data_IF_485277833405
#
_entry.id   IF_485277833405
#
_cell.length_a   1.000
_cell.length_b   1.000
_cell.length_c   1.000
_cell.angle_alpha   90.00
_cell.angle_beta   90.00
_cell.angle_gamma   90.00
#
_symmetry.space_group_name_H-M   'P 1'
#
loop_
_entity.id
_entity.type
_entity.pdbx_description
1 polymer ?
#
# COMPACT_ATOMS: atom_id res chain seq x y z
N UNK A 1 11.90 -29.77 -26.44
CA UNK A 1 12.06 -28.59 -26.98
C UNK A 1 11.35 -27.58 -25.89
N UNK A 2 12.21 -26.67 -24.88
CA UNK A 2 11.63 -25.49 -23.99
C UNK A 2 11.27 -24.29 -24.67
N UNK A 3 9.97 -24.13 -24.50
CA UNK A 3 9.78 -23.01 -25.12
C UNK A 3 10.00 -21.81 -24.10
N UNK A 4 10.48 -21.05 -25.09
CA UNK A 4 11.04 -19.69 -24.53
C UNK A 4 10.22 -18.86 -23.85
N UNK A 5 10.32 -18.29 -23.26
CA UNK A 5 8.90 -17.32 -22.72
C UNK A 5 9.56 -15.62 -22.96
N UNK A 6 8.07 -15.19 -23.06
CA UNK A 6 8.19 -14.29 -24.04
C UNK A 6 8.32 -13.41 -22.71
N UNK A 7 9.47 -12.20 -23.50
CA UNK A 7 9.51 -10.90 -22.48
C UNK A 7 8.93 -9.95 -23.34
N UNK A 8 8.29 -9.05 -22.05
CA UNK A 8 7.70 -8.03 -22.82
C UNK A 8 8.38 -6.50 -22.64
N UNK A 9 8.97 -5.82 -23.45
CA UNK A 9 9.04 -4.68 -22.64
C UNK A 9 8.00 -3.44 -22.95
N UNK A 10 8.48 -2.27 -22.17
CA UNK A 10 7.43 -1.44 -22.11
C UNK A 10 7.86 -0.24 -21.98
N UNK A 11 7.91 0.93 -22.55
CA UNK A 11 7.94 2.71 -22.06
C UNK A 11 7.17 3.04 -21.24
N UNK A 12 7.60 3.38 -19.49
CA UNK A 12 6.95 4.14 -18.90
C UNK A 12 7.28 5.71 -18.59
N UNK A 13 6.79 6.95 -19.75
CA UNK A 13 7.02 8.14 -19.75
C UNK A 13 5.68 8.83 -18.43
N UNK A 14 7.18 9.55 -17.72
CA UNK A 14 6.82 10.11 -16.35
C UNK A 14 6.28 11.15 -16.31
N UNK A 15 5.21 11.77 -15.72
CA UNK A 15 4.54 13.15 -16.10
C UNK A 15 5.53 14.34 -16.29
N UNK A 16 7.02 13.98 -15.67
CA UNK A 16 7.97 15.12 -15.93
C UNK A 16 8.12 15.03 -17.45
N UNK A 17 7.65 14.05 -18.35
CA UNK A 17 8.49 13.95 -19.62
C UNK A 17 8.21 15.30 -20.33
N UNK A 18 7.00 15.68 -20.66
CA UNK A 18 6.62 16.64 -21.43
C UNK A 18 7.22 18.18 -20.50
N UNK A 19 7.92 17.82 -18.82
CA UNK A 19 8.04 19.20 -18.39
C UNK A 19 9.67 19.43 -18.81
N UNK A 20 10.23 18.18 -19.64
CA UNK A 20 12.06 18.57 -19.86
C UNK A 20 11.87 19.64 -20.70
N UNK A 21 12.89 20.64 -20.72
CA UNK A 21 13.19 21.91 -21.26
C UNK A 21 13.78 21.20 -22.76
N UNK A 22 14.17 19.94 -23.32
CA UNK A 22 14.37 20.21 -24.41
C UNK A 22 13.31 19.79 -25.18
N UNK A 23 12.62 18.72 -24.70
CA UNK A 23 11.09 18.19 -25.68
C UNK A 23 10.06 19.42 -25.62
N UNK A 24 10.19 20.15 -24.13
CA UNK A 24 9.04 21.44 -24.36
C UNK A 24 9.91 22.49 -25.50
N UNK A 25 11.05 22.62 -25.46
CA UNK A 25 11.33 23.61 -26.25
C UNK A 25 11.21 22.92 -28.39
N UNK A 26 11.35 22.25 -28.41
CA UNK A 26 10.85 20.85 -29.69
C UNK A 26 9.69 21.40 -29.87
N UNK A 27 8.92 20.81 -28.73
CA UNK A 27 6.90 21.31 -29.20
C UNK A 27 6.93 23.01 -29.51
N UNK A 28 7.34 23.82 -28.48
CA UNK A 28 6.98 25.07 -28.99
C UNK A 28 7.89 26.04 -29.80
N UNK A 29 9.22 25.62 -30.35
CA UNK A 29 10.41 26.48 -30.59
C UNK A 29 10.54 26.10 -32.28
N UNK A 30 10.22 24.41 -32.61
CA UNK A 30 10.62 23.81 -33.55
C UNK A 30 9.54 23.93 -34.66
N UNK A 31 9.79 24.55 -35.55
CA UNK A 31 9.07 24.04 -37.03
C UNK A 31 8.47 22.36 -37.27
N UNK A 32 8.06 21.98 -36.80
CA UNK A 32 7.71 20.22 -37.00
C UNK A 32 7.49 19.94 -35.53
N UNK A 33 8.16 20.50 -34.76
CA UNK A 33 8.21 20.01 -33.35
C UNK A 33 7.76 18.74 -32.67
N UNK A 34 6.40 18.45 -33.63
CA UNK A 34 5.18 17.52 -32.60
C UNK A 34 5.73 16.41 -33.93
N UNK A 35 6.25 16.53 -34.84
CA UNK A 35 6.87 14.93 -36.02
C UNK A 35 8.13 14.94 -34.83
N UNK A 36 9.01 15.69 -34.49
CA UNK A 36 10.40 15.44 -33.87
C UNK A 36 9.71 14.58 -32.93
N UNK A 37 9.43 15.17 -31.85
CA UNK A 37 8.52 14.70 -30.57
C UNK A 37 8.09 13.05 -31.00
N UNK A 38 7.38 12.80 -31.92
CA UNK A 38 6.72 11.90 -32.21
C UNK A 38 7.69 10.41 -32.47
N UNK A 39 8.50 11.10 -33.37
CA UNK A 39 9.62 9.99 -34.20
C UNK A 39 10.68 9.73 -33.21
N UNK A 40 11.35 10.98 -32.11
CA UNK A 40 11.85 10.49 -31.11
C UNK A 40 10.94 9.29 -30.22
N UNK A 41 10.05 9.37 -29.47
CA UNK A 41 9.03 8.61 -29.43
C UNK A 41 9.08 6.78 -29.96
N UNK A 42 9.34 7.04 -31.49
CA UNK A 42 9.47 5.93 -31.68
C UNK A 42 10.59 5.15 -31.66
N UNK A 43 11.64 6.34 -31.94
CA UNK A 43 13.46 5.66 -31.55
C UNK A 43 13.22 4.91 -30.22
N UNK A 44 12.80 5.54 -29.87
CA UNK A 44 12.97 5.24 -28.03
C UNK A 44 12.20 4.04 -27.66
N UNK A 45 11.35 3.88 -28.23
CA UNK A 45 10.56 2.53 -28.38
C UNK A 45 11.21 1.23 -29.42
N UNK A 46 11.56 1.41 -30.30
CA UNK A 46 12.91 0.24 -31.51
C UNK A 46 14.09 -0.06 -30.44
N UNK A 47 14.59 1.06 -29.72
CA UNK A 47 15.59 1.01 -28.89
C UNK A 47 15.59 0.38 -27.65
N UNK A 48 14.06 -0.14 -27.48
CA UNK A 48 14.09 -0.95 -25.88
C UNK A 48 14.48 -2.25 -26.33
N UNK A 49 14.61 -3.24 -27.34
CA UNK A 49 14.93 -4.48 -27.58
C UNK A 49 16.59 -4.57 -27.16
N UNK A 50 17.54 -3.16 -26.92
CA UNK A 50 18.79 -2.54 -27.03
C UNK A 50 19.07 -1.87 -25.81
N UNK A 51 18.00 -2.02 -24.86
CA UNK A 51 18.66 -0.97 -23.72
C UNK A 51 18.63 0.20 -23.96
N UNK A 52 18.63 1.06 -24.90
CA UNK A 52 18.07 2.31 -25.36
C UNK A 52 19.16 2.46 -26.63
N UNK A 53 19.79 1.73 -27.03
CA UNK A 53 20.97 1.75 -28.13
C UNK A 53 20.15 1.08 -29.49
N UNK A 54 20.54 2.15 -30.49
CA UNK A 54 20.64 1.77 -31.79
C UNK A 54 21.22 1.54 -32.56
N UNK A 55 21.50 0.13 -32.98
CA UNK A 55 23.00 -0.03 -33.47
C UNK A 55 22.44 0.00 -35.29
N UNK A 56 23.56 0.33 -35.71
CA UNK A 56 24.24 0.36 -36.84
C UNK A 56 24.28 -0.74 -37.35
N UNK A 57 23.39 -1.41 -38.57
CA UNK A 57 23.44 -2.92 -38.58
C UNK A 57 24.56 -2.76 -39.85
N UNK A 58 24.77 -1.93 -40.84
CA UNK A 58 25.90 -1.43 -42.37
C UNK A 58 24.81 -2.03 -43.52
N UNK A 59 23.72 -2.34 -43.57
CA UNK A 59 22.92 -2.78 -44.47
C UNK A 59 22.75 -1.62 -45.21
N UNK A 60 22.42 -0.26 -45.38
CA UNK A 60 22.24 0.44 -45.67
C UNK A 60 23.08 1.74 -45.48
N UNK A 61 23.45 3.08 -46.08
CA UNK A 61 24.54 3.44 -46.14
C UNK A 61 24.46 4.22 -45.07
N UNK A 62 23.25 4.44 -44.10
CA UNK A 62 23.52 5.75 -42.80
C UNK A 62 22.50 5.01 -41.73
N UNK A 63 22.48 4.69 -40.45
CA UNK A 63 21.53 5.02 -39.73
C UNK A 63 20.45 5.45 -39.94
N UNK A 64 20.60 6.50 -39.77
CA UNK A 64 19.19 6.95 -40.39
C UNK A 64 18.18 6.83 -41.46
N UNK A 65 19.07 5.96 -42.12
CA UNK A 65 18.17 5.16 -43.60
C UNK A 65 17.80 3.73 -43.23
N UNK A 66 18.05 3.35 -42.49
CA UNK A 66 17.73 1.95 -41.71
C UNK A 66 16.93 2.72 -40.79
N UNK A 67 16.83 3.38 -39.83
CA UNK A 67 15.84 3.88 -39.25
C UNK A 67 14.54 4.24 -40.08
N UNK A 68 14.86 5.08 -40.55
CA UNK A 68 13.86 5.48 -41.96
C UNK A 68 13.14 4.15 -42.30
N UNK A 69 13.84 3.22 -42.68
CA UNK A 69 13.15 1.95 -43.50
C UNK A 69 12.28 1.29 -42.14
N UNK A 70 12.90 1.23 -41.18
CA UNK A 70 12.43 0.22 -40.19
C UNK A 70 10.73 0.90 -39.55
N UNK A 71 10.84 2.28 -39.38
CA UNK A 71 9.87 3.28 -38.83
C UNK A 71 8.56 3.11 -39.95
N UNK A 72 9.41 3.46 -41.21
CA UNK A 72 8.06 3.91 -42.19
C UNK A 72 8.23 5.53 -41.99
N UNK A 73 9.82 5.98 -41.63
CA UNK A 73 9.47 7.75 -41.63
C UNK A 73 10.23 8.35 -42.29
N UNK A 74 10.38 9.27 -43.00
CA UNK A 74 11.25 9.99 -43.73
C UNK A 74 12.44 10.11 -43.61
N UNK A 75 13.53 9.63 -44.27
CA UNK A 75 14.98 9.89 -43.71
C UNK A 75 15.32 11.32 -43.23
N UNK A 76 15.03 12.36 -43.72
CA UNK A 76 14.98 13.63 -43.41
C UNK A 76 14.61 14.43 -41.84
N UNK A 77 13.22 13.64 -41.65
CA UNK A 77 12.76 13.88 -40.37
C UNK A 77 13.35 12.98 -39.28
N UNK A 78 14.32 11.57 -39.73
CA UNK A 78 14.93 11.10 -38.69
C UNK A 78 16.13 11.88 -38.46
N UNK A 79 16.67 12.23 -39.23
CA UNK A 79 18.32 12.81 -39.33
C UNK A 79 17.93 14.47 -38.43
N UNK A 80 16.47 15.07 -39.15
CA UNK A 80 16.66 16.51 -37.65
C UNK A 80 16.57 15.94 -36.36
N UNK A 81 15.42 14.96 -36.34
CA UNK A 81 15.09 14.22 -34.59
C UNK A 81 16.55 13.95 -34.21
N UNK A 82 17.15 13.21 -34.42
CA UNK A 82 18.24 13.10 -34.24
C UNK A 82 19.47 14.15 -33.85
N UNK A 83 19.64 14.75 -34.65
CA UNK A 83 20.33 16.00 -34.79
C UNK A 83 20.16 17.00 -33.94
N UNK A 84 18.49 17.33 -33.76
CA UNK A 84 18.60 18.17 -32.20
C UNK A 84 18.24 17.49 -30.99
N UNK A 85 18.02 15.87 -30.68
CA UNK A 85 18.13 15.36 -29.34
C UNK A 85 19.99 15.16 -28.97
N UNK A 86 20.43 15.01 -30.74
CA UNK A 86 22.37 15.22 -29.98
C UNK A 86 22.39 16.52 -29.43
N UNK A 87 22.09 17.69 -29.62
CA UNK A 87 21.95 18.92 -29.66
C UNK A 87 21.30 18.80 -28.16
N UNK A 88 20.52 18.37 -27.51
CA UNK A 88 19.90 18.23 -26.41
C UNK A 88 20.39 17.44 -25.52
N UNK A 89 21.71 17.12 -25.86
CA UNK A 89 22.36 16.03 -24.63
C UNK A 89 20.95 14.89 -24.37
N UNK A 90 20.02 14.55 -25.25
CA UNK A 90 19.42 13.43 -24.67
C UNK A 90 19.77 11.86 -25.79
N UNK A 91 20.46 12.29 -27.00
CA UNK A 91 21.08 11.23 -27.64
C UNK A 91 22.71 11.26 -27.78
N UNK A 92 23.52 10.40 -27.94
CA UNK A 92 24.89 10.39 -28.04
C UNK A 92 25.24 9.25 -29.10
N UNK A 93 25.71 9.57 -29.82
CA UNK A 93 26.03 9.29 -31.21
C UNK A 93 27.63 8.78 -30.92
N UNK A 94 28.33 7.54 -30.99
CA UNK A 94 29.43 6.67 -30.99
C UNK A 94 30.22 6.60 -31.91
N UNK A 95 31.47 6.45 -31.50
CA UNK A 95 32.34 5.96 -32.79
C UNK A 95 31.98 5.10 -33.85
N UNK A 96 31.29 4.42 -33.57
CA UNK A 96 30.64 3.18 -34.47
C UNK A 96 29.13 3.50 -35.17
N UNK A 97 28.81 5.01 -35.02
CA UNK A 97 27.83 5.88 -35.33
C UNK A 97 26.53 5.15 -34.89
N UNK A 98 26.33 4.39 -33.57
CA UNK A 98 25.18 3.77 -32.95
C UNK A 98 24.80 5.20 -32.36
N UNK A 99 23.62 5.30 -32.08
CA UNK A 99 23.14 6.16 -31.07
C UNK A 99 22.69 5.67 -30.05
N UNK A 100 22.94 6.45 -28.94
CA UNK A 100 22.39 5.72 -27.56
C UNK A 100 21.56 6.97 -27.01
N UNK A 101 20.15 6.39 -26.42
CA UNK A 101 19.44 6.87 -26.16
C UNK A 101 19.43 7.29 -24.21
N UNK A 102 20.12 8.26 -23.86
CA UNK A 102 20.28 7.83 -22.45
C UNK A 102 19.05 7.78 -21.26
N UNK A 103 18.40 8.57 -21.85
CA UNK A 103 17.03 8.37 -21.05
C UNK A 103 16.43 7.12 -21.16
N UNK A 104 16.45 6.08 -21.94
CA UNK A 104 15.50 5.17 -22.37
C UNK A 104 15.60 3.53 -21.04
N UNK A 105 16.97 3.46 -20.74
CA UNK A 105 17.04 2.68 -19.42
C UNK A 105 16.46 2.77 -18.30
N UNK A 106 16.68 4.66 -18.05
CA UNK A 106 15.37 4.40 -16.60
C UNK A 106 14.26 4.72 -17.05
N UNK A 107 13.75 4.66 -18.36
CA UNK A 107 12.24 4.93 -18.64
C UNK A 107 11.93 3.05 -18.77
N UNK A 108 12.68 2.41 -18.82
CA UNK A 108 12.27 0.83 -19.39
C UNK A 108 12.12 0.04 -18.06
N UNK A 109 11.10 -0.48 -18.02
CA UNK A 109 10.58 -1.63 -16.59
C UNK A 109 10.75 -3.18 -17.77
N UNK A 110 11.53 -4.22 -17.39
CA UNK A 110 11.19 -5.30 -18.00
C UNK A 110 10.00 -6.33 -17.54
N UNK A 111 9.03 -6.82 -17.84
CA UNK A 111 8.28 -7.81 -17.53
C UNK A 111 8.41 -9.22 -18.16
N UNK A 112 7.73 -10.29 -16.84
CA UNK A 112 7.88 -11.55 -17.66
C UNK A 112 6.60 -11.28 -18.14
N UNK A 113 5.70 -12.57 -19.01
CA UNK A 113 4.50 -12.76 -19.37
C UNK A 113 3.80 -12.94 -18.12
N UNK A 114 4.52 -13.85 -16.67
CA UNK A 114 3.89 -14.03 -15.61
C UNK A 114 3.51 -12.62 -14.39
N UNK A 115 4.42 -12.10 -14.88
CA UNK A 115 4.01 -10.53 -13.94
C UNK A 115 2.70 -9.91 -14.76
N UNK A 116 3.10 -9.96 -15.86
CA UNK A 116 1.90 -9.26 -16.79
C UNK A 116 0.70 -9.93 -16.60
N UNK A 117 0.39 -10.89 -16.49
CA UNK A 117 -0.67 -11.70 -16.08
C UNK A 117 -1.57 -11.50 -15.10
N UNK A 118 -0.15 -11.48 -13.66
CA UNK A 118 -0.72 -11.08 -12.46
C UNK A 118 -1.03 -9.85 -11.79
N UNK A 119 -0.56 -8.49 -12.68
CA UNK A 119 -0.97 -7.12 -12.62
C UNK A 119 -2.05 -7.25 -13.51
N UNK A 120 -2.53 -8.15 -14.55
CA UNK A 120 -4.14 -7.86 -15.15
C UNK A 120 -5.25 -8.01 -14.37
N UNK A 121 -4.54 -9.36 -13.96
CA UNK A 121 -5.55 -10.03 -11.78
C UNK A 121 -5.77 -9.17 -11.28
N UNK A 122 -4.86 -8.18 -11.16
CA UNK A 122 -4.79 -6.62 -9.54
C UNK A 122 -6.11 -5.92 -10.47
N UNK A 123 -6.14 -5.89 -11.56
CA UNK A 123 -7.11 -4.63 -12.33
C UNK A 123 -8.18 -5.26 -12.24
N UNK A 124 -8.46 -6.43 -12.45
CA UNK A 124 -10.18 -6.69 -12.39
C UNK A 124 -10.38 -7.26 -10.99
N UNK A 125 -11.13 -6.25 -10.38
CA UNK A 125 -11.69 -6.83 -9.48
C UNK A 125 -12.69 -7.57 -9.07
N UNK A 126 -12.41 -8.94 -8.73
CA UNK A 126 -13.34 -9.92 -8.20
C UNK A 126 -14.38 -9.77 -7.10
N UNK A 127 -15.55 -9.35 -7.78
CA UNK A 127 -16.59 -9.60 -6.22
C UNK A 127 -16.25 -10.76 -5.78
N UNK A 128 -16.52 -10.68 -4.57
CA UNK A 128 -15.93 -11.75 -3.48
C UNK A 128 -17.28 -12.92 -3.94
N UNK A 129 -16.01 -13.91 -3.51
CA UNK A 129 -16.28 -15.54 -2.59
C UNK A 129 -15.03 -16.18 -2.91
N UNK A 130 -14.86 -15.85 -1.62
CA UNK A 130 -14.10 -17.42 -0.87
C UNK A 130 -13.16 -18.03 -1.48
N UNK A 131 -12.04 -19.00 -0.93
CA UNK A 131 -11.11 -19.55 -1.35
C UNK A 131 -11.20 -20.94 -1.77
N UNK A 132 -10.29 -21.26 -2.99
CA UNK A 132 -10.25 -22.80 -2.49
C UNK A 132 -8.15 -22.46 -3.41
N UNK A 133 -8.13 -23.58 -2.36
CA UNK A 133 -6.74 -24.09 -2.82
C UNK A 133 -6.61 -24.71 -3.75
N UNK A 134 -5.68 -24.01 -4.71
CA UNK A 134 -4.96 -25.36 -5.54
C UNK A 134 -3.09 -25.06 -5.46
N UNK A 135 -2.51 -25.88 -4.98
CA UNK A 135 -0.90 -25.86 -5.64
C UNK A 135 -0.70 -27.07 -6.34
N UNK A 136 -0.70 -26.78 -7.74
CA UNK A 136 0.06 -27.88 -9.11
C UNK A 136 1.04 -26.97 -9.86
N UNK A 137 2.52 -26.84 -9.31
CA UNK A 137 3.29 -26.67 -10.67
C UNK A 137 4.17 -27.66 -10.71
N UNK A 138 4.26 -29.07 -11.18
CA UNK A 138 4.91 -30.29 -11.49
C UNK A 138 6.67 -30.09 -11.23
N UNK A 139 6.91 -31.18 -10.69
CA UNK A 139 8.35 -30.90 -9.84
C UNK A 139 9.07 -32.58 -10.99
N UNK A 140 8.88 -33.12 -11.46
CA UNK A 140 9.76 -34.86 -12.02
C UNK A 140 10.77 -34.52 -13.13
N UNK A 141 11.92 -33.60 -13.32
CA UNK A 141 13.14 -33.05 -13.63
C UNK A 141 14.44 -32.84 -13.27
N UNK A 142 14.40 -32.81 -11.53
CA UNK A 142 15.59 -32.26 -10.87
C UNK A 142 15.99 -34.04 -10.04
N UNK A 143 15.65 -34.97 -10.16
CA UNK A 143 15.85 -35.71 -8.60
C UNK A 143 16.64 -36.89 -8.86
N UNK A 144 16.84 -37.09 -10.72
CA UNK A 144 18.49 -37.77 -10.30
C UNK A 144 19.56 -37.96 -10.62
N UNK A 145 19.88 -36.20 -10.42
CA UNK A 145 21.55 -35.91 -10.50
C UNK A 145 22.30 -36.18 -9.28
N UNK A 146 21.41 -35.55 -8.47
CA UNK A 146 21.54 -35.70 -6.64
C UNK A 146 22.07 -36.83 -6.15
N UNK A 147 22.35 -38.16 -6.41
CA UNK A 147 22.17 -39.40 -6.25
C UNK A 147 23.52 -40.10 -6.04
N UNK A 148 24.36 -39.54 -7.30
CA UNK A 148 26.10 -39.69 -7.13
C UNK A 148 27.13 -39.51 -6.84
N UNK A 149 26.89 -37.97 -6.49
CA UNK A 149 27.60 -37.58 -6.02
C UNK A 149 28.11 -37.14 -4.52
N UNK A 150 27.31 -37.68 -3.71
CA UNK A 150 26.72 -37.94 -1.99
C UNK A 150 28.15 -38.51 -1.78
N UNK A 151 28.37 -39.64 -2.18
CA UNK A 151 28.82 -40.95 -1.26
C UNK A 151 29.82 -40.84 -0.52
N UNK A 152 31.44 -40.17 -1.49
CA UNK A 152 32.70 -40.91 -1.43
C UNK A 152 33.79 -40.13 0.20
N UNK A 153 33.07 -38.45 0.67
CA UNK A 153 34.40 -38.55 1.65
C UNK A 153 33.96 -37.72 2.33
N UNK A 154 32.70 -38.14 3.48
CA UNK A 154 33.17 -38.15 4.79
C UNK A 154 34.44 -38.16 5.21
N UNK A 155 35.56 -37.57 4.75
CA UNK A 155 36.84 -37.10 5.52
C UNK A 155 36.34 -35.52 6.26
N UNK A 156 35.99 -35.72 6.92
CA UNK A 156 35.31 -36.21 8.55
C UNK A 156 35.98 -35.39 9.37
N UNK A 157 35.70 -35.07 10.73
CA UNK A 157 36.17 -34.63 11.47
C UNK A 157 36.33 -33.16 11.97
N UNK A 158 36.90 -32.38 11.14
CA UNK A 158 37.08 -31.00 10.78
C UNK A 158 36.02 -30.58 10.70
N UNK A 159 34.73 -30.64 10.07
CA UNK A 159 33.95 -30.02 9.32
C UNK A 159 32.41 -29.81 10.69
N UNK A 160 32.63 -30.85 11.65
CA UNK A 160 31.34 -30.95 12.54
C UNK A 160 30.88 -29.89 13.40
N UNK A 161 32.40 -28.73 13.87
CA UNK A 161 31.73 -27.56 14.51
C UNK A 161 31.44 -26.32 13.70
N UNK A 162 31.67 -26.31 12.46
CA UNK A 162 30.74 -25.55 11.75
C UNK A 162 29.71 -25.83 10.85
N UNK A 163 29.39 -27.07 10.54
CA UNK A 163 28.37 -27.66 10.36
C UNK A 163 26.90 -27.40 10.95
N UNK A 164 27.24 -27.41 12.51
CA UNK A 164 26.23 -27.48 13.87
C UNK A 164 26.20 -25.76 13.65
N UNK A 165 26.67 -24.54 13.31
CA UNK A 165 26.81 -23.32 13.37
C UNK A 165 26.00 -22.90 12.05
N UNK A 166 26.28 -23.50 11.10
CA UNK A 166 25.78 -23.46 9.44
C UNK A 166 24.31 -24.05 9.27
N UNK A 167 23.98 -25.17 10.29
CA UNK A 167 22.95 -25.93 10.09
C UNK A 167 21.84 -24.20 11.04
N UNK A 168 22.47 -23.93 11.88
CA UNK A 168 21.51 -22.77 12.35
C UNK A 168 21.43 -21.79 11.59
N UNK A 169 21.98 -21.37 11.16
CA UNK A 169 22.04 -20.46 10.43
C UNK A 169 21.36 -20.05 8.58
N UNK A 170 21.35 -21.30 8.44
CA UNK A 170 20.26 -21.79 7.45
C UNK A 170 18.73 -21.97 7.46
N UNK A 171 19.21 -22.73 8.67
CA UNK A 171 17.43 -22.91 9.60
C UNK A 171 17.00 -21.03 9.07
N UNK A 172 17.31 -20.19 9.92
CA UNK A 172 16.84 -19.21 10.11
C UNK A 172 16.71 -18.26 8.40
N UNK A 173 17.82 -18.64 7.80
CA UNK A 173 17.39 -17.56 6.40
C UNK A 173 16.23 -18.41 5.55
N UNK A 174 16.25 -19.72 5.87
CA UNK A 174 15.22 -20.93 5.08
C UNK A 174 13.45 -20.35 5.58
N UNK A 175 13.67 -19.88 7.02
CA UNK A 175 12.60 -19.41 8.09
C UNK A 175 12.06 -18.27 7.41
N UNK A 176 13.11 -17.24 7.43
CA UNK A 176 12.60 -16.20 6.55
C UNK A 176 12.46 -16.27 5.31
N UNK A 177 12.73 -16.54 4.44
CA UNK A 177 12.23 -16.58 2.89
C UNK A 177 10.47 -17.73 2.62
N UNK A 178 10.75 -18.45 3.53
CA UNK A 178 9.01 -18.91 4.00
C UNK A 178 8.28 -18.05 4.08
N UNK A 179 8.53 -17.08 5.26
CA UNK A 179 7.55 -16.51 6.26
C UNK A 179 7.50 -15.11 5.71
N UNK A 180 8.68 -14.40 4.65
CA UNK A 180 8.70 -12.69 4.62
C UNK A 180 8.76 -12.96 2.99
N UNK A 181 9.87 -13.92 2.53
CA UNK A 181 10.35 -13.51 1.13
C UNK A 181 11.49 -14.09 0.86
N UNK A 182 12.30 -13.28 -0.52
CA UNK A 182 13.52 -13.30 -0.55
C UNK A 182 14.42 -12.32 0.20
N UNK A 183 15.55 -12.73 0.54
CA UNK A 183 16.41 -12.02 1.23
C UNK A 183 17.33 -11.74 0.70
N UNK A 184 18.18 -10.69 0.41
CA UNK A 184 19.10 -10.25 -0.17
C UNK A 184 20.72 -10.17 0.69
N UNK A 185 21.64 -10.40 -0.29
CA UNK A 185 22.73 -10.81 0.40
C UNK A 185 23.57 -9.88 1.44
N UNK A 186 23.34 -8.47 1.89
CA UNK A 186 23.49 -8.35 2.56
C UNK A 186 22.50 -7.80 3.31
N UNK A 187 21.52 -8.34 3.66
CA UNK A 187 20.14 -9.15 5.12
C UNK A 187 20.71 -10.03 5.38
N UNK A 188 21.38 -10.81 4.64
CA UNK A 188 21.39 -12.25 5.39
C UNK A 188 22.63 -11.97 5.90
N UNK A 189 23.97 -10.98 5.78
CA UNK A 189 24.74 -10.74 6.90
C UNK A 189 24.37 -10.10 8.27
N UNK A 190 23.95 -9.14 7.84
CA UNK A 190 23.54 -8.48 8.78
C UNK A 190 22.30 -9.79 10.19
N UNK A 191 21.79 -10.72 9.14
CA UNK A 191 21.33 -11.59 9.87
C UNK A 191 22.05 -12.22 10.99
N UNK A 192 23.11 -12.49 10.22
CA UNK A 192 24.15 -13.06 10.39
C UNK A 192 25.06 -12.87 11.54
N UNK A 193 25.25 -11.10 11.84
CA UNK A 193 25.67 -10.28 12.87
C UNK A 193 24.46 -10.39 13.75
N UNK A 194 23.72 -10.50 13.46
CA UNK A 194 22.85 -10.59 14.97
C UNK A 194 23.23 -12.03 15.93
N UNK A 195 23.55 -12.88 14.71
CA UNK A 195 24.03 -14.48 15.82
C UNK A 195 25.64 -14.34 16.22
N UNK A 196 26.08 -13.83 15.00
CA UNK A 196 27.88 -13.96 15.44
C UNK A 196 28.10 -13.18 16.73
N UNK A 197 27.34 -11.94 16.39
CA UNK A 197 27.97 -11.06 16.99
C UNK A 197 27.57 -10.50 18.38
N UNK A 198 25.95 -10.07 18.23
CA UNK A 198 25.14 -9.83 19.30
C UNK A 198 25.06 -10.70 20.14
N UNK A 199 24.96 -12.20 19.73
CA UNK A 199 24.60 -13.62 20.10
C UNK A 199 23.39 -13.83 20.38
N UNK A 200 21.98 -13.29 19.78
CA UNK A 200 21.48 -13.90 19.78
C UNK A 200 20.56 -14.75 19.53
N UNK A 201 19.65 -15.59 20.41
CA UNK A 201 19.17 -16.84 20.34
C UNK A 201 18.73 -17.44 18.84
N UNK A 202 18.97 -17.90 18.28
CA UNK A 202 18.22 -18.47 16.79
C UNK A 202 16.60 -18.57 16.59
N UNK A 203 15.89 -18.70 18.17
CA UNK A 203 14.67 -19.10 17.87
C UNK A 203 14.08 -17.64 18.66
N UNK A 204 14.60 -16.56 19.18
CA UNK A 204 14.27 -15.15 19.14
C UNK A 204 14.47 -14.63 18.11
N UNK A 205 15.27 -14.67 17.00
CA UNK A 205 15.28 -14.30 15.82
C UNK A 205 14.34 -14.58 14.34
N UNK A 206 13.70 -15.89 14.92
CA UNK A 206 12.48 -16.48 14.26
C UNK A 206 11.21 -15.49 14.54
N UNK A 207 11.23 -15.69 15.98
CA UNK A 207 10.21 -14.77 16.62
C UNK A 207 10.28 -13.20 15.99
N UNK A 208 11.23 -12.65 15.50
CA UNK A 208 10.96 -11.49 15.29
C UNK A 208 10.15 -11.53 13.68
N UNK A 209 10.74 -12.47 13.20
CA UNK A 209 10.32 -13.07 11.50
C UNK A 209 8.54 -13.05 11.89
N UNK A 210 8.17 -14.04 12.39
CA UNK A 210 6.95 -14.33 12.88
C UNK A 210 5.99 -12.66 13.23
N UNK A 211 6.59 -12.16 14.02
CA UNK A 211 6.29 -10.85 14.46
C UNK A 211 5.92 -9.83 13.13
N UNK A 212 7.23 -9.93 12.13
CA UNK A 212 6.85 -9.28 10.89
C UNK A 212 5.91 -9.95 10.09
N UNK A 213 5.78 -11.04 10.07
CA UNK A 213 4.64 -11.50 9.26
C UNK A 213 3.35 -11.53 9.64
N UNK A 214 2.92 -11.67 10.59
CA UNK A 214 1.70 -11.58 11.08
C UNK A 214 0.86 -10.19 11.16
N UNK A 215 2.01 -9.04 11.76
CA UNK A 215 1.83 -7.63 11.54
C UNK A 215 1.21 -7.34 10.09
N UNK A 216 1.77 -8.07 8.79
CA UNK A 216 1.11 -7.49 8.20
C UNK A 216 2.44 -6.79 7.07
N UNK A 217 3.79 -6.50 7.98
CA UNK A 217 4.85 -5.67 7.46
C UNK A 217 6.07 -6.99 7.38
N UNK A 218 5.92 -7.59 6.25
CA UNK A 218 6.42 -8.14 5.85
C UNK A 218 8.18 -8.14 4.70
N UNK A 219 8.66 -7.06 5.63
CA UNK A 219 9.87 -6.29 4.85
C UNK A 219 11.44 -6.54 6.17
N UNK A 220 11.94 -6.72 5.16
CA UNK A 220 13.32 -6.80 6.14
C UNK A 220 13.90 -5.64 7.22
N UNK A 221 13.25 -4.64 6.40
CA UNK A 221 13.63 -3.24 7.49
C UNK A 221 12.69 -3.36 8.95
N UNK A 222 11.12 -4.12 8.87
CA UNK A 222 10.46 -4.23 10.06
C UNK A 222 11.39 -5.06 10.94
N UNK A 223 12.01 -6.07 10.31
CA UNK A 223 12.67 -7.31 11.24
C UNK A 223 13.76 -6.98 12.39
N UNK A 224 14.32 -5.99 11.05
CA UNK A 224 15.43 -5.47 11.23
C UNK A 224 15.34 -4.09 12.23
N UNK A 225 14.02 -3.77 12.56
CA UNK A 225 14.31 -2.86 13.49
C UNK A 225 13.72 -3.09 15.31
N UNK A 226 12.88 -4.28 15.35
CA UNK A 226 13.06 -5.46 16.06
C UNK A 226 13.90 -5.59 16.55
N UNK A 227 14.61 -6.55 15.85
CA UNK A 227 15.76 -7.15 16.20
C UNK A 227 16.77 -6.13 17.27
N UNK A 228 17.46 -4.88 15.78
CA UNK A 228 18.10 -3.95 16.94
C UNK A 228 17.32 -3.22 17.83
N UNK A 229 15.92 -3.45 18.60
CA UNK A 229 15.40 -3.07 19.52
C UNK A 229 15.77 -4.11 20.67
N UNK A 230 16.05 -5.19 20.28
CA UNK A 230 16.42 -6.71 21.42
C UNK A 230 17.44 -6.45 21.60
N UNK A 231 18.40 -6.28 20.47
CA UNK A 231 19.72 -6.24 20.55
C UNK A 231 19.80 -4.76 21.98
N UNK A 232 19.72 -3.68 21.54
CA UNK A 232 19.38 -2.68 22.52
C UNK A 232 19.20 -2.56 23.81
N UNK A 233 18.22 -3.34 24.06
CA UNK A 233 17.46 -3.68 25.17
C UNK A 233 18.31 -5.04 26.42
N UNK A 234 19.24 -5.40 25.58
CA UNK A 234 19.90 -6.93 25.79
C UNK A 234 19.17 -8.11 26.25
N UNK A 235 18.21 -8.20 25.06
CA UNK A 235 17.12 -8.88 25.21
C UNK A 235 17.72 -10.07 23.96
N UNK A 236 18.89 -11.52 24.64
CA UNK A 236 19.12 -12.31 24.01
C UNK A 236 18.84 -13.85 23.76
N UNK A 237 17.66 -13.57 24.30
CA UNK A 237 16.92 -15.06 24.88
C UNK A 237 15.54 -14.87 24.78
N UNK A 238 14.07 -16.27 24.38
CA UNK A 238 12.84 -16.20 23.89
C UNK A 238 12.62 -15.76 25.24
N UNK A 239 12.63 -16.57 26.55
CA UNK A 239 12.25 -16.03 27.95
C UNK A 239 12.08 -14.91 28.18
N UNK A 240 13.48 -13.64 27.80
CA UNK A 240 13.83 -12.30 28.38
C UNK A 240 12.42 -11.49 27.37
N UNK A 241 12.18 -12.11 26.11
CA UNK A 241 11.71 -11.29 25.51
C UNK A 241 9.81 -11.53 26.06
N UNK A 242 9.49 -12.55 26.59
CA UNK A 242 8.34 -12.91 26.74
C UNK A 242 8.14 -12.36 27.96
N UNK A 243 8.90 -12.38 28.63
CA UNK A 243 9.12 -11.34 29.86
C UNK A 243 9.02 -9.85 30.03
N UNK A 244 10.03 -9.23 29.13
CA UNK A 244 9.20 -8.05 28.67
C UNK A 244 8.00 -7.82 27.85
N UNK A 245 7.28 -8.60 26.72
CA UNK A 245 6.32 -8.53 26.64
C UNK A 245 5.04 -8.47 27.36
N UNK A 246 5.12 -9.21 28.66
CA UNK A 246 4.53 -8.94 29.60
C UNK A 246 3.81 -7.90 30.49
N UNK A 247 5.61 -7.71 30.50
CA UNK A 247 5.79 -6.21 30.91
C UNK A 247 5.00 -4.75 30.55
N UNK A 248 5.01 -4.83 29.34
CA UNK A 248 4.61 -4.45 28.52
C UNK A 248 3.07 -4.29 28.69
N UNK A 249 2.58 -5.49 28.42
CA UNK A 249 1.35 -5.16 28.87
C UNK A 249 0.42 -5.06 29.93
N UNK A 250 0.78 -5.80 31.09
CA UNK A 250 0.48 -5.13 32.23
C UNK A 250 0.77 -2.91 32.40
N UNK A 251 2.13 -2.91 31.95
CA UNK A 251 2.08 -1.35 31.93
C UNK A 251 0.86 -0.95 30.94
N UNK A 252 0.96 -1.11 29.64
CA UNK A 252 -0.47 -0.82 28.88
C UNK A 252 -1.79 -0.89 30.18
N UNK A 253 -1.91 -2.11 30.50
CA UNK A 253 -3.68 -2.11 30.75
C UNK A 253 -3.15 -1.23 32.46
N UNK A 254 -2.21 -1.22 33.15
CA UNK A 254 -2.30 -0.21 34.49
C UNK A 254 -2.31 1.30 33.66
N UNK A 255 -1.46 1.67 32.85
CA UNK A 255 -2.17 2.87 32.03
C UNK A 255 -3.10 3.25 31.66
N UNK A 256 -4.47 2.53 30.39
CA UNK A 256 -5.63 2.88 30.75
C UNK A 256 -6.26 2.92 32.10
N UNK A 257 -5.78 2.55 33.34
CA UNK A 257 -6.47 2.85 34.59
C UNK A 257 -5.83 4.00 35.29
N UNK A 258 -4.90 4.75 34.84
CA UNK A 258 -4.24 6.38 35.25
C UNK A 258 -3.91 7.12 34.26
N UNK A 259 -4.71 7.23 33.03
CA UNK A 259 -4.07 8.12 32.09
C UNK A 259 -5.01 8.94 31.52
N UNK A 260 -5.81 9.53 32.10
CA UNK A 260 -6.82 10.87 32.04
C UNK A 260 -5.97 12.04 31.87
N UNK A 261 -5.32 12.43 30.77
CA UNK A 261 -4.67 13.70 30.62
C UNK A 261 -3.86 13.24 29.02
N UNK A 262 -4.67 13.80 28.22
CA UNK A 262 -4.44 14.54 26.81
C UNK A 262 -5.10 14.91 25.95
N UNK A 263 -5.35 16.06 25.71
CA UNK A 263 -6.04 16.82 25.44
C UNK A 263 -6.69 16.55 23.89
N UNK A 264 -8.30 16.30 23.43
CA UNK A 264 -8.29 16.14 22.44
C UNK A 264 -8.24 17.21 21.47
N UNK A 265 -7.61 17.03 19.99
CA UNK A 265 -7.93 18.02 18.94
C UNK A 265 -8.91 18.74 18.32
N UNK A 266 -8.69 19.69 18.40
CA UNK A 266 -9.70 21.18 18.22
C UNK A 266 -10.79 21.12 16.88
N UNK A 267 -11.70 20.24 16.62
CA UNK A 267 -12.38 20.02 15.61
C UNK A 267 -13.41 21.29 15.06
N UNK A 268 -13.47 21.61 14.13
CA UNK A 268 -13.90 22.99 13.61
C UNK A 268 -15.99 23.11 13.82
N UNK A 269 -16.23 22.18 14.97
CA UNK A 269 -17.82 22.22 15.26
C UNK A 269 -17.63 23.18 16.52
N UNK A 270 -18.82 24.20 16.25
CA UNK A 270 -18.96 25.26 16.96
C UNK A 270 -18.81 24.25 18.86
N UNK A 271 -19.04 24.94 19.70
CA UNK A 271 -18.95 24.03 21.01
C UNK A 271 -20.73 23.85 21.68
N UNK A 272 -21.04 24.65 21.06
CA UNK A 272 -23.00 25.06 21.06
C UNK A 272 -23.44 23.46 20.38
N UNK A 273 -22.37 23.31 19.17
CA UNK A 273 -23.51 21.95 18.59
C UNK A 273 -23.13 20.47 19.34
N UNK A 274 -22.17 20.19 20.36
CA UNK A 274 -21.63 19.25 21.34
C UNK A 274 -22.32 19.57 22.51
N UNK A 275 -23.01 20.48 22.88
CA UNK A 275 -23.81 20.70 24.37
C UNK A 275 -25.23 19.25 23.89
N UNK A 276 -24.91 18.37 24.82
CA UNK A 276 -25.97 17.58 25.18
C UNK A 276 -27.02 18.41 25.52
N UNK A 277 -28.12 18.65 25.48
CA UNK A 277 -29.56 19.44 25.82
C UNK A 277 -29.97 17.97 27.32
N UNK A 278 -29.73 18.40 27.88
CA UNK A 278 -30.16 17.79 29.66
C UNK A 278 -31.24 18.14 29.28
N UNK A 279 -32.35 17.22 28.70
CA UNK A 279 -33.52 17.28 28.65
C UNK A 279 -33.66 16.42 30.57
N UNK A 280 -33.66 17.43 31.63
CA UNK A 280 -34.39 17.06 32.74
C UNK A 280 -35.88 16.87 32.73
N UNK A 281 -35.94 15.87 32.19
CA UNK A 281 -37.78 15.58 32.43
C UNK A 281 -37.85 14.22 32.67
N UNK A 282 -38.90 14.03 33.83
CA UNK A 282 -40.01 13.66 34.58
C UNK A 282 -40.26 12.59 33.86
N UNK A 283 -40.00 11.00 33.74
CA UNK A 283 -40.74 9.83 33.31
C UNK A 283 -41.73 9.42 32.63
N UNK A 284 -42.63 10.86 33.08
CA UNK A 284 -43.71 11.58 31.66
C UNK A 284 -43.79 12.37 31.12
N UNK A 285 -42.42 13.21 30.84
CA UNK A 285 -42.20 13.89 29.74
C UNK A 285 -41.61 13.09 28.88
N UNK A 286 -40.34 12.08 29.44
CA UNK A 286 -40.09 11.17 28.17
C UNK A 286 -40.87 10.37 27.96
N UNK A 287 -42.15 9.70 28.82
CA UNK A 287 -43.32 8.94 27.96
C UNK A 287 -43.91 9.67 26.65
N UNK A 288 -44.18 11.18 27.06
CA UNK A 288 -44.87 12.00 25.78
C UNK A 288 -43.80 12.21 24.73
N UNK A 289 -42.76 12.51 24.74
CA UNK A 289 -41.97 12.57 23.99
C UNK A 289 -41.96 11.24 23.04
N UNK A 290 -41.84 9.94 23.63
CA UNK A 290 -42.10 8.79 22.86
C UNK A 290 -43.71 8.59 22.53
N UNK A 291 -44.41 8.96 22.98
CA UNK A 291 -45.93 9.06 22.25
C UNK A 291 -45.77 10.11 20.77
N UNK A 292 -45.01 11.25 20.90
CA UNK A 292 -45.40 12.28 20.07
C UNK A 292 -44.33 11.42 18.94
N UNK A 293 -43.03 11.02 18.76
CA UNK A 293 -42.31 10.15 18.29
C UNK A 293 -43.20 9.32 17.28
N UNK A 294 -43.60 8.01 18.19
CA UNK A 294 -44.73 7.30 17.71
C UNK A 294 -45.77 7.44 16.65
N UNK A 295 -46.39 8.99 17.10
CA UNK A 295 -47.42 9.08 16.35
C UNK A 295 -46.60 9.66 14.97
N UNK A 296 -45.74 10.38 15.10
CA UNK A 296 -45.35 11.06 13.44
C UNK A 296 -44.40 9.73 13.23
N UNK A 297 -44.25 8.71 13.05
CA UNK A 297 -43.92 7.39 12.27
C UNK A 297 -45.08 6.81 12.17
N UNK A 298 -46.05 6.66 12.76
CA UNK A 298 -47.77 6.02 12.35
C UNK A 298 -48.07 6.67 11.13
N UNK A 299 -48.13 8.56 10.81
CA UNK A 299 -48.37 8.89 9.67
C UNK A 299 -47.04 9.04 8.78
N UNK A 300 -46.46 8.55 9.45
CA UNK A 300 -45.42 8.93 8.24
C UNK A 300 -45.17 7.12 7.24
N UNK A 301 -45.58 6.38 8.30
CA UNK A 301 -45.85 4.92 7.35
C UNK A 301 -47.47 4.79 6.94
N UNK A 302 -48.34 5.80 7.28
CA UNK A 302 -49.67 5.84 7.12
C UNK A 302 -50.28 4.43 7.62
N UNK A 303 -50.19 4.30 8.69
CA UNK A 303 -49.82 3.66 9.95
C UNK A 303 -51.08 4.04 11.19
N UNK A 304 -52.21 3.30 11.98
CA UNK A 304 -52.94 3.96 12.94
C UNK A 304 -51.96 4.05 14.07
N UNK A 305 -52.05 5.25 14.93
CA UNK A 305 -51.33 5.23 16.02
C UNK A 305 -51.78 4.75 17.10
N UNK A 306 -50.84 3.95 18.04
CA UNK A 306 -51.07 2.96 18.91
C UNK A 306 -51.58 3.73 19.87
N UNK A 307 -53.16 2.77 20.53
CA UNK A 307 -53.55 3.69 21.63
C UNK A 307 -53.18 4.28 22.74
N UNK A 308 -52.23 3.48 23.19
CA UNK A 308 -51.47 3.74 24.41
C UNK A 308 -50.41 5.23 24.39
N UNK A 309 -50.05 6.00 22.95
CA UNK A 309 -49.92 6.63 22.49
C UNK A 309 -51.01 7.54 22.69
N UNK A 310 -51.68 7.70 21.81
CA UNK A 310 -53.08 8.08 22.08
C UNK A 310 -53.42 8.76 22.88
N UNK A 311 -53.48 8.34 24.79
CA UNK A 311 -54.37 8.13 25.91
C UNK A 311 -53.29 9.11 26.25
N UNK A 312 -52.06 8.48 26.08
CA UNK A 312 -50.60 9.79 26.89
C UNK A 312 -50.98 11.10 26.22
N UNK A 313 -51.16 11.48 25.05
CA UNK A 313 -51.28 13.00 23.94
C UNK A 313 -52.78 13.44 24.37
N UNK A 314 -54.06 12.22 24.63
CA UNK A 314 -55.09 12.95 25.23
C UNK A 314 -54.97 13.98 26.28
N UNK A 315 -54.07 13.14 27.40
CA UNK A 315 -54.24 13.55 28.90
C UNK A 315 -53.51 15.17 28.98
N UNK A 316 -52.78 15.04 28.16
CA UNK A 316 -51.66 16.57 28.28
C UNK A 316 -52.06 17.41 27.66
N UNK A 317 -53.28 17.33 26.54
CA UNK A 317 -53.91 18.22 25.69
C UNK A 317 -55.50 18.70 26.77
N UNK A 318 -55.93 17.71 27.45
CA UNK A 318 -56.35 18.59 28.97
C UNK A 318 -55.75 19.21 29.88
N UNK A 319 -54.49 18.86 30.15
CA UNK A 319 -54.02 19.53 31.03
C UNK A 319 -54.34 21.08 31.10
N UNK A 320 -53.13 20.96 29.43
CA UNK A 320 -52.91 22.47 29.01
C UNK A 320 -54.46 23.45 28.69
N UNK A 321 -55.23 22.83 28.10
CA UNK A 321 -56.78 23.01 28.46
C UNK A 321 -57.64 23.57 29.73
N UNK A 322 -56.62 23.15 30.41
CA UNK A 322 -56.98 23.57 32.25
C UNK A 322 -56.24 24.69 32.64
N UNK A 323 -55.06 24.75 32.40
CA UNK A 323 -53.98 25.44 32.37
C UNK A 323 -54.34 26.77 32.15
N UNK A 324 -54.92 26.74 30.57
CA UNK A 324 -55.58 27.89 30.18
C UNK A 324 -56.88 28.53 30.11
N UNK A 325 -57.52 27.69 30.71
CA UNK A 325 -58.66 27.66 31.62
C UNK A 325 -58.42 28.76 32.98
N UNK A 326 -57.61 28.19 33.74
CA UNK A 326 -57.34 28.73 35.35
C UNK A 326 -56.47 30.43 34.40
N UNK A 327 -56.34 30.36 34.03
CA UNK A 327 -55.07 31.69 33.66
C UNK A 327 -56.46 33.04 33.01
N UNK A 328 -57.17 32.42 32.08
CA UNK A 328 -58.30 33.08 31.95
C UNK A 328 -59.06 33.87 33.03
N UNK A 329 -59.58 32.86 34.39
CA UNK A 329 -60.11 32.80 35.26
C UNK A 329 -59.17 34.13 36.05
N UNK A 330 -57.43 33.87 36.60
CA UNK A 330 -57.43 34.82 37.09
C UNK A 330 -56.83 36.34 36.31
N UNK A 331 -56.97 36.04 34.88
CA UNK A 331 -57.16 37.37 34.52
C UNK A 331 -58.95 38.20 34.66
N UNK A 332 -59.96 37.36 34.93
CA UNK A 332 -60.77 38.27 35.11
C UNK A 332 -60.99 38.65 36.71
N UNK A 333 -60.10 37.47 37.25
CA UNK A 333 -60.40 37.93 38.77
C UNK A 333 -59.36 39.30 38.91
N UNK A 334 -58.35 39.56 38.18
CA UNK A 334 -57.65 40.51 38.29
C UNK A 334 -58.40 42.37 37.64
N UNK A 335 -59.01 42.09 36.55
CA UNK A 335 -60.18 42.61 36.20
C UNK A 335 -61.27 43.23 36.89
N UNK A 336 -61.37 42.62 37.81
CA UNK A 336 -62.36 42.49 38.87
C UNK A 336 -61.79 43.44 39.73
N UNK A 337 -60.61 42.78 40.45
CA UNK A 337 -59.92 43.82 40.91
C UNK A 337 -59.12 45.29 40.88
N UNK A 338 -59.58 45.38 39.59
CA UNK A 338 -59.62 47.28 39.30
C UNK A 338 -58.10 47.54 39.14
N UNK A 339 -56.73 46.49 39.19
CA UNK A 339 -55.68 46.89 38.97
C UNK A 339 -55.10 46.56 37.28
N UNK A 340 -54.70 48.05 36.64
CA UNK A 340 -54.15 47.67 35.48
C UNK A 340 -53.07 48.80 35.62
#
# INVERSE_FOLDING_TARGET
>A
MKKKKKVFFGLKLDQNFFKNLAIKHALKRVPGGKDIVLIYQMLMLESLSTEGVLYYEGTLPSLEKELAVKLDVEEEEIQMTIGYFKQAGLIQVDDEHNAEMLQVPALMEQETDWARYKREQRKTPKLDNVQQVSNSCPTELEIELELEQEIDIEKEIKSEVDIVKTATELNIFDYYQQRIGALDGYQYEKLKDYLDIDKLEPALVKRAIDRAADNAKRNFGYVNAILKNWAQNDIKTIVQQDEEQRNFVDRKSSSFQNGNTSQPKKTNIPDWALEEVQQEGTEESKLYMKALKAEMLARDKGETVPEWAEKVLATKRTAEGQAKLADIYAELEAMENGET
#
